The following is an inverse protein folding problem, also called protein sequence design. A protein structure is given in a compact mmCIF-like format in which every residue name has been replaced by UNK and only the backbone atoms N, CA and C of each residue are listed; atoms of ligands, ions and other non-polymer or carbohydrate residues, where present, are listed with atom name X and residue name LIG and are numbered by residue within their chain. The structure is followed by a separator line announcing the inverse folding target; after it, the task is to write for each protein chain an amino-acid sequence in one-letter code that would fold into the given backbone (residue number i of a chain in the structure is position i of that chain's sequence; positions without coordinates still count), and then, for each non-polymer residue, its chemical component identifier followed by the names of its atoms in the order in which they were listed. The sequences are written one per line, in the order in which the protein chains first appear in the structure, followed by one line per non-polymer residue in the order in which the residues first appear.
data_IF_825195163767
#
_entry.id   IF_825195163767
#
_cell.length_a   1.000
_cell.length_b   1.000
_cell.length_c   1.000
_cell.angle_alpha   90.00
_cell.angle_beta   90.00
_cell.angle_gamma   90.00
#
_symmetry.space_group_name_H-M   'P 1'
#
loop_
_entity.id
_entity.type
_entity.pdbx_description
1 polymer ?
#
# COMPACT_ATOMS: atom_id res chain seq x y z
N UNK A 1 -35.64 -22.48 -5.28
CA UNK A 1 -36.46 -21.03 -5.60
C UNK A 1 -35.92 -21.04 -7.22
N UNK A 2 -34.34 -21.51 -7.36
CA UNK A 2 -33.68 -21.27 -8.51
C UNK A 2 -34.31 -22.26 -9.20
N UNK A 3 -35.17 -23.45 -8.90
CA UNK A 3 -35.98 -23.70 -10.63
C UNK A 3 -36.83 -23.11 -10.79
N UNK A 4 -37.55 -22.44 -9.59
CA UNK A 4 -38.84 -21.61 -10.08
C UNK A 4 -38.58 -19.85 -11.08
N UNK A 5 -37.24 -19.75 -10.39
CA UNK A 5 -36.65 -18.87 -11.64
C UNK A 5 -36.03 -19.26 -13.24
N UNK A 6 -35.90 -20.00 -13.23
CA UNK A 6 -36.00 -20.61 -14.95
C UNK A 6 -37.15 -20.85 -15.30
N UNK A 7 -38.27 -21.28 -14.69
CA UNK A 7 -39.61 -21.72 -15.63
C UNK A 7 -40.48 -21.39 -15.85
N UNK A 8 -40.97 -21.28 -17.21
CA UNK A 8 -42.15 -20.66 -17.77
C UNK A 8 -43.14 -19.95 -16.90
N UNK A 9 -44.08 -19.06 -17.09
CA UNK A 9 -45.22 -18.81 -16.37
C UNK A 9 -46.36 -19.69 -16.29
N UNK A 10 -46.44 -20.82 -17.35
CA UNK A 10 -47.47 -22.15 -17.67
C UNK A 10 -47.29 -23.19 -16.53
N UNK A 11 -45.45 -23.13 -17.20
CA UNK A 11 -45.22 -24.68 -16.19
C UNK A 11 -45.40 -24.50 -14.91
N UNK A 12 -45.08 -22.80 -14.14
CA UNK A 12 -45.29 -22.79 -12.58
C UNK A 12 -46.73 -22.89 -12.49
N UNK A 13 -48.00 -22.30 -13.15
CA UNK A 13 -48.94 -22.70 -12.89
C UNK A 13 -49.63 -24.07 -12.80
N UNK A 14 -48.88 -24.58 -13.73
CA UNK A 14 -49.07 -26.22 -13.95
C UNK A 14 -48.70 -26.86 -12.72
N UNK A 15 -47.28 -26.41 -11.93
CA UNK A 15 -46.81 -27.10 -10.90
C UNK A 15 -47.43 -26.77 -9.56
N UNK A 16 -48.18 -25.92 -9.30
CA UNK A 16 -48.90 -25.36 -8.41
C UNK A 16 -50.50 -25.91 -8.27
N UNK A 17 -50.49 -26.58 -9.23
CA UNK A 17 -52.11 -27.08 -10.54
C UNK A 17 -53.32 -26.06 -9.67
N UNK A 18 -52.70 -24.75 -10.27
CA UNK A 18 -53.43 -23.22 -10.46
C UNK A 18 -53.17 -21.74 -11.68
N UNK A 19 -53.77 -22.77 -12.54
CA UNK A 19 -53.23 -22.31 -13.95
C UNK A 19 -53.13 -20.95 -13.94
N UNK A 20 -53.78 -19.96 -13.76
CA UNK A 20 -54.03 -18.57 -13.32
C UNK A 20 -53.10 -17.82 -12.93
N UNK A 21 -52.52 -18.95 -11.82
CA UNK A 21 -51.76 -17.57 -10.88
C UNK A 21 -50.34 -18.00 -10.92
N UNK A 22 -50.10 -18.46 -12.31
CA UNK A 22 -48.05 -18.79 -12.67
C UNK A 22 -47.92 -17.90 -12.38
N UNK A 23 -48.66 -16.95 -13.31
CA UNK A 23 -47.96 -15.27 -14.00
C UNK A 23 -47.55 -14.47 -12.54
N UNK A 24 -48.37 -14.67 -11.96
CA UNK A 24 -48.49 -13.96 -10.35
C UNK A 24 -47.32 -14.46 -9.42
N UNK A 25 -47.27 -15.49 -9.54
CA UNK A 25 -45.70 -16.60 -9.07
C UNK A 25 -44.68 -15.50 -9.94
N UNK A 26 -44.58 -15.83 -10.73
CA UNK A 26 -43.02 -15.29 -11.46
C UNK A 26 -42.78 -14.23 -11.16
N UNK A 27 -43.54 -13.38 -11.19
CA UNK A 27 -43.94 -11.79 -11.23
C UNK A 27 -43.11 -11.78 -9.55
N UNK A 28 -43.51 -12.43 -8.54
CA UNK A 28 -43.23 -12.47 -7.32
C UNK A 28 -41.52 -13.18 -6.92
N UNK A 29 -41.46 -13.71 -8.14
CA UNK A 29 -40.00 -14.88 -7.94
C UNK A 29 -38.64 -13.84 -8.25
N UNK A 30 -38.93 -12.79 -9.14
CA UNK A 30 -38.40 -11.94 -10.01
C UNK A 30 -38.40 -11.15 -9.08
N UNK A 31 -39.01 -10.89 -7.93
CA UNK A 31 -38.95 -9.75 -6.77
C UNK A 31 -38.13 -9.88 -5.91
N UNK A 32 -37.91 -11.54 -5.70
CA UNK A 32 -37.44 -11.92 -4.57
C UNK A 32 -35.64 -12.03 -4.90
N UNK A 33 -35.33 -11.28 -3.59
CA UNK A 33 -33.64 -10.48 -3.60
C UNK A 33 -32.69 -11.86 -3.70
N UNK A 34 -32.42 -11.47 -4.55
CA UNK A 34 -30.98 -12.42 -5.23
C UNK A 34 -29.87 -11.50 -5.56
N UNK A 35 -28.49 -12.06 -4.86
CA UNK A 35 -26.83 -11.31 -5.62
C UNK A 35 -26.05 -12.51 -5.95
N UNK A 36 -25.51 -11.90 -7.10
CA UNK A 36 -24.44 -13.19 -7.26
C UNK A 36 -23.02 -12.41 -6.74
N UNK A 37 -22.48 -13.75 -6.51
CA UNK A 37 -21.32 -13.36 -6.23
C UNK A 37 -20.14 -13.75 -7.24
N UNK A 38 -18.98 -12.76 -7.03
CA UNK A 38 -17.79 -13.01 -7.89
C UNK A 38 -16.82 -12.81 -7.14
N UNK A 39 -15.51 -13.42 -6.82
CA UNK A 39 -13.98 -12.81 -5.88
C UNK A 39 -13.16 -13.56 -6.63
N UNK A 40 -12.00 -12.70 -6.65
CA UNK A 40 -10.93 -12.77 -6.49
C UNK A 40 -9.85 -12.32 -5.69
N UNK A 41 -9.06 -13.59 -5.33
CA UNK A 41 -8.29 -13.81 -4.23
C UNK A 41 -6.65 -13.40 -4.64
N UNK A 42 -6.05 -12.71 -3.46
CA UNK A 42 -4.23 -12.77 -3.90
C UNK A 42 -3.80 -12.80 -2.79
N UNK A 43 -2.60 -13.37 -2.65
CA UNK A 43 -1.68 -13.71 -1.02
C UNK A 43 -0.94 -12.09 -1.28
N UNK A 44 -1.56 -11.62 0.01
CA UNK A 44 -0.47 -10.20 0.79
C UNK A 44 0.99 -11.25 1.51
N UNK A 45 0.78 -11.90 2.53
CA UNK A 45 1.44 -12.94 2.80
C UNK A 45 1.16 -14.10 2.56
N UNK A 46 2.24 -15.00 3.30
CA UNK A 46 1.22 -16.25 3.29
C UNK A 46 0.77 -17.03 4.80
N UNK A 47 0.35 -15.81 5.27
CA UNK A 47 -0.56 -15.89 6.44
C UNK A 47 -1.98 -14.81 5.99
N UNK A 48 -2.04 -14.23 5.28
CA UNK A 48 -2.87 -13.41 4.56
C UNK A 48 -3.61 -13.27 3.22
N UNK A 49 -4.35 -13.81 2.99
CA UNK A 49 -5.19 -13.45 1.47
C UNK A 49 -6.10 -12.05 1.50
N UNK A 50 -5.74 -11.38 0.56
CA UNK A 50 -6.71 -10.07 0.52
C UNK A 50 -7.48 -10.92 -0.49
N UNK A 51 -9.14 -10.61 -0.25
CA UNK A 51 -10.40 -10.79 -0.87
C UNK A 51 -10.78 -9.71 -1.48
N UNK A 52 -10.74 -9.82 -2.77
CA UNK A 52 -12.22 -8.88 -3.64
C UNK A 52 -13.29 -9.27 -4.46
N UNK A 53 -14.22 -9.00 -3.20
CA UNK A 53 -15.67 -9.72 -3.72
C UNK A 53 -16.29 -8.59 -4.59
N UNK A 54 -16.81 -9.16 -5.40
CA UNK A 54 -18.03 -8.40 -6.54
C UNK A 54 -19.38 -9.27 -6.27
N UNK A 55 -20.67 -8.17 -6.18
CA UNK A 55 -22.01 -8.17 -5.56
C UNK A 55 -22.61 -7.91 -6.68
N UNK A 56 -23.39 -8.76 -7.47
CA UNK A 56 -24.32 -8.14 -8.33
C UNK A 56 -26.00 -8.41 -8.22
N UNK A 57 -26.42 -7.47 -8.01
CA UNK A 57 -28.06 -7.60 -7.84
C UNK A 57 -28.67 -8.01 -8.81
N UNK A 58 -29.07 -9.51 -8.69
CA UNK A 58 -29.89 -10.22 -9.82
C UNK A 58 -31.72 -10.64 -9.36
N UNK A 59 -32.44 -9.24 -9.62
CA UNK A 59 -33.97 -9.10 -9.30
C UNK A 59 -34.22 -7.91 -9.56
N UNK A 60 -36.27 -7.68 -9.41
CA UNK A 60 -36.63 -6.69 -10.02
C UNK A 60 -36.53 -5.58 -8.56
N UNK A 61 -36.34 -4.99 -8.27
CA UNK A 61 -36.54 -3.66 -7.29
C UNK A 61 -38.17 -3.46 -7.34
N UNK A 62 -38.33 -3.52 -6.43
CA UNK A 62 -39.93 -3.05 -5.95
C UNK A 62 -40.13 -2.30 -4.65
N UNK A 63 -39.98 -0.83 -4.30
CA UNK A 63 -40.19 -0.24 -3.63
C UNK A 63 -41.19 -0.24 -2.57
N UNK A 64 -42.38 -1.42 -3.14
CA UNK A 64 -43.27 -1.52 -1.75
C UNK A 64 -42.83 -2.61 -0.95
N UNK A 65 -41.74 -3.60 -1.45
CA UNK A 65 -41.49 -4.92 -0.43
C UNK A 65 -40.17 -4.62 -0.06
N UNK A 66 -39.04 -3.46 -0.85
CA UNK A 66 -37.78 -3.48 -1.10
C UNK A 66 -37.36 -2.58 0.06
N UNK A 67 -38.32 -1.10 -0.10
CA UNK A 67 -37.79 -0.15 0.91
C UNK A 67 -36.75 0.74 -0.50
N UNK A 68 -35.97 1.33 0.48
CA UNK A 68 -34.94 2.21 0.42
C UNK A 68 -33.47 1.48 0.05
N UNK A 69 -33.50 0.04 0.89
CA UNK A 69 -32.19 -0.14 0.87
C UNK A 69 -31.91 -1.66 1.62
N UNK A 70 -31.77 -2.77 0.80
CA UNK A 70 -31.77 -3.97 1.44
C UNK A 70 -30.12 -4.46 2.32
N UNK A 71 -29.90 -5.17 3.11
CA UNK A 71 -28.89 -5.49 3.68
C UNK A 71 -28.52 -7.08 3.78
N UNK A 72 -27.57 -7.54 3.54
CA UNK A 72 -26.88 -8.76 3.27
C UNK A 72 -25.36 -8.85 4.41
N UNK A 73 -25.66 -10.00 5.05
CA UNK A 73 -24.62 -10.07 5.86
C UNK A 73 -23.34 -11.36 5.07
N UNK A 74 -22.21 -10.67 5.04
CA UNK A 74 -20.93 -11.43 4.10
C UNK A 74 -20.34 -11.95 5.11
N UNK A 75 -19.91 -13.68 4.91
CA UNK A 75 -19.52 -13.94 5.64
C UNK A 75 -18.36 -14.92 4.70
N UNK A 76 -17.28 -14.79 5.28
CA UNK A 76 -16.15 -16.03 5.24
C UNK A 76 -16.13 -17.05 6.04
N UNK A 77 -16.22 -18.31 5.68
CA UNK A 77 -16.25 -19.27 6.67
C UNK A 77 -15.27 -20.63 5.96
N UNK A 78 -14.57 -21.11 6.81
CA UNK A 78 -13.96 -21.99 6.75
C UNK A 78 -14.66 -23.56 5.93
N UNK A 79 -14.53 -24.28 5.09
CA UNK A 79 -15.15 -26.01 5.14
C UNK A 79 -14.63 -26.77 6.22
N UNK A 80 -13.62 -27.01 6.70
CA UNK A 80 -13.59 -27.85 7.71
C UNK A 80 -13.77 -27.30 9.33
N UNK A 81 -13.49 -26.33 9.64
CA UNK A 81 -13.43 -25.71 10.95
C UNK A 81 -14.75 -24.76 11.74
N UNK A 82 -15.69 -24.58 10.45
CA UNK A 82 -17.07 -24.21 11.11
C UNK A 82 -16.88 -22.47 11.58
N UNK A 83 -15.56 -22.01 10.96
CA UNK A 83 -14.72 -21.26 12.07
C UNK A 83 -15.34 -19.82 10.82
N UNK A 84 -16.02 -18.89 11.35
CA UNK A 84 -16.26 -17.21 10.33
C UNK A 84 -14.76 -16.31 10.63
N UNK A 85 -14.08 -16.30 9.55
CA UNK A 85 -12.82 -15.97 9.74
C UNK A 85 -13.40 -14.23 9.20
N UNK A 86 -14.27 -13.79 8.28
CA UNK A 86 -14.43 -12.46 8.54
C UNK A 86 -16.34 -12.31 8.33
N UNK A 87 -17.13 -11.22 8.86
CA UNK A 87 -18.01 -10.85 8.99
C UNK A 87 -18.54 -9.44 8.42
N UNK A 88 -19.11 -8.95 7.74
CA UNK A 88 -19.33 -7.64 6.93
C UNK A 88 -20.85 -7.69 6.63
N UNK A 89 -21.79 -6.06 7.34
CA UNK A 89 -23.28 -5.87 6.65
C UNK A 89 -22.93 -4.75 5.32
N UNK A 90 -23.19 -5.93 4.27
CA UNK A 90 -23.42 -4.52 3.02
C UNK A 90 -24.72 -4.51 2.86
N UNK A 91 -24.70 -2.88 2.32
CA UNK A 91 -26.28 -2.33 2.75
C UNK A 91 -25.95 -2.11 0.95
N UNK A 92 -27.04 -2.74 0.06
CA UNK A 92 -27.56 -2.45 -1.31
C UNK A 92 -28.26 -1.30 -1.57
N UNK A 93 -28.29 -0.20 -1.26
CA UNK A 93 -29.58 0.93 -2.34
C UNK A 93 -29.82 0.89 -3.48
N UNK A 94 -30.81 1.25 -3.32
CA UNK A 94 -32.10 1.07 -4.10
C UNK A 94 -31.29 2.30 -5.51
N UNK A 95 -30.23 3.20 -5.71
CA UNK A 95 -29.74 3.48 -6.15
C UNK A 95 -29.06 2.56 -6.88
N UNK A 96 -28.00 1.66 -6.33
CA UNK A 96 -27.03 1.03 -6.79
C UNK A 96 -27.92 -0.49 -7.20
N UNK A 97 -29.05 -0.34 -7.55
CA UNK A 97 -29.64 -2.00 -8.06
C UNK A 97 -29.60 -2.71 -9.08
N UNK A 98 -28.76 -1.80 -10.20
CA UNK A 98 -28.53 -2.61 -11.47
C UNK A 98 -26.76 -2.52 -11.40
N UNK A 99 -25.79 -1.99 -10.54
CA UNK A 99 -24.20 -1.85 -10.34
C UNK A 99 -23.86 -2.90 -9.64
N UNK A 100 -23.26 -3.60 -10.38
CA UNK A 100 -22.21 -4.44 -9.13
C UNK A 100 -21.63 -3.51 -8.48
N UNK A 101 -20.95 -3.89 -7.13
CA UNK A 101 -20.51 -3.42 -6.08
C UNK A 101 -19.54 -4.09 -5.77
N UNK A 102 -18.12 -3.55 -5.69
CA UNK A 102 -16.88 -4.47 -5.16
C UNK A 102 -17.13 -3.97 -4.02
N UNK A 103 -16.47 -4.86 -3.04
CA UNK A 103 -15.81 -5.07 -1.92
C UNK A 103 -14.63 -5.47 -1.44
N UNK A 104 -13.65 -5.32 -0.64
CA UNK A 104 -12.54 -5.47 -0.53
C UNK A 104 -12.01 -6.33 1.06
N UNK A 105 -11.60 -7.09 1.54
CA UNK A 105 -11.35 -7.75 2.31
C UNK A 105 -9.85 -8.11 2.70
N UNK A 106 -9.58 -9.05 4.35
CA UNK A 106 -8.64 -9.65 4.25
C UNK A 106 -8.70 -10.96 5.24
N UNK A 107 -8.75 -11.90 4.53
CA UNK A 107 -9.00 -13.29 5.66
C UNK A 107 -7.46 -13.66 5.77
N UNK A 108 -7.64 -14.51 7.63
CA UNK A 108 -6.50 -15.40 7.52
C UNK A 108 -6.59 -17.03 6.41
N UNK A 109 -5.03 -16.93 6.64
CA UNK A 109 -4.96 -18.53 5.52
C UNK A 109 -3.84 -19.26 6.58
N UNK A 110 -4.05 -20.49 6.68
CA UNK A 110 -3.35 -21.30 7.90
C UNK A 110 -2.19 -22.12 6.96
N UNK A 111 -1.30 -22.93 7.49
CA UNK A 111 -0.66 -24.32 6.94
C UNK A 111 -0.97 -25.49 7.89
N UNK A 112 -1.77 -26.54 7.58
CA UNK A 112 -1.80 -27.18 6.09
C UNK A 112 -3.21 -26.11 5.46
N UNK A 113 -3.07 -26.08 4.03
CA UNK A 113 -4.37 -24.89 3.29
C UNK A 113 -5.66 -25.74 3.34
N UNK A 114 -6.37 -25.00 3.65
CA UNK A 114 -7.64 -26.04 3.53
C UNK A 114 -8.20 -25.85 1.94
N UNK A 115 -8.90 -26.57 1.45
CA UNK A 115 -9.11 -26.68 0.04
C UNK A 115 -9.61 -25.63 -0.80
N UNK A 116 -10.62 -24.89 0.23
CA UNK A 116 -11.61 -23.87 -0.46
C UNK A 116 -11.99 -23.04 0.74
N UNK A 117 -12.32 -21.64 0.78
CA UNK A 117 -13.08 -20.98 1.67
C UNK A 117 -14.66 -20.88 1.14
N UNK A 118 -15.25 -20.69 1.73
CA UNK A 118 -17.09 -20.31 1.35
C UNK A 118 -17.48 -19.07 1.94
N UNK A 119 -17.65 -17.91 0.86
CA UNK A 119 -18.41 -17.00 0.84
C UNK A 119 -19.50 -16.85 0.70
N UNK A 120 -20.39 -16.38 2.05
CA UNK A 120 -22.01 -16.72 2.32
C UNK A 120 -22.57 -15.16 1.94
N UNK A 121 -23.42 -14.80 0.97
CA UNK A 121 -24.10 -13.42 1.13
C UNK A 121 -25.53 -14.45 2.11
N UNK A 122 -25.99 -13.92 3.03
CA UNK A 122 -27.26 -14.11 3.40
C UNK A 122 -27.96 -12.55 3.56
N UNK A 123 -29.22 -12.35 3.47
CA UNK A 123 -29.71 -11.28 3.48
C UNK A 123 -30.31 -11.48 5.11
N UNK A 124 -30.33 -10.02 5.71
CA UNK A 124 -30.52 -9.62 6.95
C UNK A 124 -32.29 -9.74 7.19
N UNK A 125 -33.13 -9.45 5.95
CA UNK A 125 -34.70 -9.48 6.18
C UNK A 125 -35.32 -10.49 5.11
N UNK A 126 -34.77 -10.88 4.52
CA UNK A 126 -35.59 -12.26 3.44
C UNK A 126 -34.99 -13.74 3.77
N UNK A 127 -36.15 -14.45 3.95
CA UNK A 127 -35.46 -15.98 4.68
C UNK A 127 -35.92 -16.31 3.10
N UNK A 128 -34.31 -17.09 3.25
CA UNK A 128 -34.26 -17.86 1.84
C UNK A 128 -33.17 -17.26 0.68
N UNK A 129 -33.22 -15.55 1.02
CA UNK A 129 -31.83 -15.40 0.26
C UNK A 129 -30.77 -15.07 0.77
N UNK A 130 -30.13 -16.45 -0.10
CA UNK A 130 -28.76 -16.37 0.53
C UNK A 130 -27.86 -17.06 -0.92
N UNK A 131 -26.78 -16.47 -1.22
CA UNK A 131 -26.17 -17.23 -2.48
C UNK A 131 -24.53 -17.59 -1.56
N UNK A 132 -23.53 -18.54 -2.52
CA UNK A 132 -22.75 -19.04 -1.99
C UNK A 132 -21.52 -18.86 -2.82
N UNK A 133 -20.31 -18.60 -2.76
CA UNK A 133 -19.00 -18.48 -3.87
C UNK A 133 -17.97 -19.69 -2.83
N UNK A 134 -17.41 -20.06 -4.00
CA UNK A 134 -16.50 -20.77 -3.39
C UNK A 134 -15.26 -20.06 -4.03
N UNK A 135 -14.25 -20.10 -3.05
CA UNK A 135 -12.73 -20.04 -3.11
C UNK A 135 -11.78 -21.01 -3.07
N UNK A 136 -11.36 -21.27 -4.31
CA UNK A 136 -10.68 -22.86 -4.04
C UNK A 136 -9.13 -22.59 -4.40
N UNK A 137 -8.44 -22.91 -3.44
CA UNK A 137 -7.03 -22.67 -3.34
C UNK A 137 -6.29 -23.90 -4.03
N UNK A 138 -6.46 -24.58 -4.72
CA UNK A 138 -5.44 -25.82 -5.35
C UNK A 138 -4.16 -25.31 -6.35
N UNK A 139 -4.53 -23.82 -6.50
CA UNK A 139 -4.00 -23.25 -7.03
C UNK A 139 -3.15 -21.97 -6.30
N UNK A 140 -3.47 -21.99 -5.19
CA UNK A 140 -2.70 -20.74 -4.45
C UNK A 140 -1.05 -20.63 -4.61
N UNK A 141 -0.40 -19.75 -5.19
CA UNK A 141 1.01 -19.78 -5.10
C UNK A 141 1.12 -18.44 -4.13
N UNK A 142 1.70 -19.24 -3.10
CA UNK A 142 2.13 -18.14 -2.23
C UNK A 142 3.49 -17.22 -2.54
N UNK A 143 3.29 -16.10 -1.46
CA UNK A 143 4.79 -15.73 -1.95
C UNK A 143 5.74 -16.43 -0.88
N UNK A 144 7.23 -16.65 -1.43
CA UNK A 144 7.79 -17.01 -0.27
C UNK A 144 8.47 -16.12 1.01
N UNK A 145 8.22 -16.65 1.77
CA UNK A 145 8.81 -15.56 3.25
C UNK A 145 10.30 -16.13 2.97
N UNK A 146 10.99 -15.38 2.39
CA UNK A 146 12.28 -14.85 2.42
C UNK A 146 12.45 -13.71 3.32
N UNK A 147 12.15 -13.57 4.55
CA UNK A 147 12.90 -12.11 5.44
C UNK A 147 14.09 -12.62 6.16
N UNK A 148 14.94 -12.15 5.17
CA UNK A 148 16.31 -12.36 5.80
C UNK A 148 16.82 -10.75 6.46
N UNK A 149 16.53 -10.62 7.73
CA UNK A 149 16.50 -9.52 8.39
C UNK A 149 17.80 -9.71 8.82
N UNK A 150 18.57 -8.72 8.53
CA UNK A 150 20.11 -8.36 8.90
C UNK A 150 20.25 -8.30 10.43
N UNK A 151 20.76 -9.14 11.10
CA UNK A 151 21.06 -9.40 12.33
C UNK A 151 21.84 -7.99 12.84
N UNK A 152 21.03 -7.47 14.09
CA UNK A 152 21.98 -6.27 14.89
C UNK A 152 22.85 -6.63 15.52
N UNK A 153 24.31 -6.56 15.07
CA UNK A 153 25.39 -7.10 16.02
C UNK A 153 25.42 -6.22 17.15
N UNK A 154 25.92 -6.87 17.92
CA UNK A 154 26.59 -6.01 19.45
C UNK A 154 27.94 -5.11 19.32
N UNK A 155 27.88 -4.13 18.62
CA UNK A 155 29.11 -3.67 19.01
C UNK A 155 28.96 -3.04 19.47
N UNK A 156 30.39 -2.47 20.02
CA UNK A 156 30.92 -1.29 20.64
C UNK A 156 30.42 -0.22 20.05
N UNK A 157 29.68 0.79 20.81
CA UNK A 157 29.01 2.38 20.34
C UNK A 157 30.15 2.93 19.62
N UNK A 158 29.95 3.09 18.18
CA UNK A 158 31.18 4.61 17.67
C UNK A 158 30.90 5.51 18.24
N UNK A 159 32.14 6.19 18.65
CA UNK A 159 32.23 7.76 18.24
C UNK A 159 31.56 8.80 17.92
N UNK A 160 31.51 10.04 17.86
CA UNK A 160 31.64 10.63 17.38
C UNK A 160 33.20 11.36 16.30
N UNK A 161 34.33 11.03 17.31
CA UNK A 161 35.69 10.96 16.41
C UNK A 161 35.72 9.80 15.50
N UNK A 162 35.20 8.90 15.50
CA UNK A 162 35.07 8.31 14.10
C UNK A 162 34.78 9.12 13.01
N UNK A 163 34.09 9.58 13.16
CA UNK A 163 33.84 11.19 12.01
C UNK A 163 35.16 11.57 11.03
N UNK A 164 36.72 11.67 11.80
CA UNK A 164 37.90 12.45 11.31
C UNK A 164 37.75 14.08 11.36
N UNK A 165 36.46 14.53 11.56
CA UNK A 165 36.39 16.00 11.20
C UNK A 165 35.70 16.20 12.39
N UNK A 166 36.78 17.92 12.66
CA UNK A 166 35.93 18.17 13.99
C UNK A 166 34.98 18.85 14.03
N UNK A 167 34.33 19.68 12.04
CA UNK A 167 33.66 20.27 12.29
C UNK A 167 32.28 19.55 11.58
N UNK A 168 32.58 18.20 11.40
CA UNK A 168 31.28 17.58 11.32
C UNK A 168 31.05 17.08 12.76
N UNK A 169 31.69 16.49 13.46
CA UNK A 169 31.68 16.13 14.85
C UNK A 169 30.83 17.19 15.59
N UNK A 170 31.00 18.11 15.51
CA UNK A 170 30.32 19.84 16.07
C UNK A 170 28.66 19.70 15.52
N UNK A 171 28.14 19.34 14.79
CA UNK A 171 27.06 19.33 13.58
C UNK A 171 26.23 18.28 14.83
N UNK A 172 26.71 17.35 15.80
CA UNK A 172 25.66 16.74 16.59
C UNK A 172 25.98 16.70 18.31
N UNK A 173 24.76 16.69 18.91
CA UNK A 173 24.65 16.79 20.22
C UNK A 173 25.05 15.41 20.88
N UNK A 174 25.17 14.49 20.39
CA UNK A 174 25.76 13.55 21.38
C UNK A 174 27.02 12.43 21.47
N UNK A 175 27.35 12.01 22.18
CA UNK A 175 28.57 11.33 22.06
C UNK A 175 28.96 9.97 21.28
N UNK A 176 27.63 9.40 21.11
CA UNK A 176 28.28 8.15 19.86
C UNK A 176 26.73 7.92 19.49
N UNK A 177 27.53 7.07 18.33
CA UNK A 177 26.18 6.55 17.17
C UNK A 177 25.53 5.86 18.00
N UNK A 178 24.02 5.50 17.60
CA UNK A 178 23.38 4.26 18.03
C UNK A 178 23.82 2.43 17.50
N UNK A 179 23.32 1.76 17.66
CA UNK A 179 23.77 0.63 17.30
C UNK A 179 23.57 0.27 15.80
N UNK A 180 22.59 0.61 15.39
CA UNK A 180 22.16 0.86 13.83
C UNK A 180 22.78 1.65 13.01
N UNK A 181 23.37 2.45 13.23
CA UNK A 181 24.04 3.78 12.40
C UNK A 181 25.83 3.15 12.72
N UNK A 182 26.29 2.78 14.19
CA UNK A 182 27.31 2.05 14.36
C UNK A 182 27.50 0.88 13.27
N UNK A 183 26.75 0.10 13.05
CA UNK A 183 26.94 -0.83 12.51
C UNK A 183 26.95 -0.62 10.98
N UNK A 184 26.03 0.40 10.07
CA UNK A 184 25.71 0.72 9.03
C UNK A 184 27.30 1.87 8.71
N UNK A 185 27.86 2.40 9.85
CA UNK A 185 28.64 3.61 9.48
C UNK A 185 30.08 3.39 8.60
N UNK A 186 30.54 2.15 8.39
CA UNK A 186 31.54 1.59 7.51
C UNK A 186 31.25 1.98 6.17
N UNK A 187 29.97 1.30 5.80
CA UNK A 187 29.05 1.72 4.34
C UNK A 187 28.70 2.65 4.12
N UNK A 188 28.18 3.43 5.23
CA UNK A 188 27.78 4.61 5.06
C UNK A 188 28.59 5.80 4.64
N UNK A 189 29.74 5.66 5.35
CA UNK A 189 30.91 6.98 5.45
C UNK A 189 32.09 6.62 5.31
N UNK A 190 32.63 4.98 4.66
CA UNK A 190 33.72 4.43 4.09
C UNK A 190 33.89 4.16 2.32
N UNK A 191 32.73 4.13 1.92
CA UNK A 191 32.05 3.66 0.35
C UNK A 191 30.90 4.07 -0.24
N UNK A 192 31.38 4.02 -1.61
CA UNK A 192 30.64 4.63 -2.00
C UNK A 192 29.44 3.64 -3.08
N UNK A 193 29.28 2.34 -2.13
CA UNK A 193 28.42 1.05 -2.43
C UNK A 193 26.73 1.71 -2.31
N UNK A 194 25.66 1.47 -2.95
CA UNK A 194 24.41 1.71 -2.79
C UNK A 194 23.98 1.15 -1.33
N UNK A 195 23.20 1.46 -0.96
CA UNK A 195 22.44 0.96 0.39
C UNK A 195 21.34 1.40 0.98
N UNK A 196 20.09 0.00 1.41
CA UNK A 196 19.65 -0.15 1.53
C UNK A 196 19.10 -0.24 2.85
N UNK A 197 19.06 0.50 3.90
CA UNK A 197 18.39 0.78 5.30
C UNK A 197 17.43 0.27 5.85
N UNK A 198 16.87 -0.50 6.14
CA UNK A 198 15.62 -1.12 6.61
C UNK A 198 15.71 -1.04 8.10
N UNK A 199 15.02 0.32 9.00
CA UNK A 199 14.75 0.33 10.19
C UNK A 199 13.84 0.81 10.76
N UNK A 200 13.11 0.59 12.08
CA UNK A 200 12.19 1.65 12.23
C UNK A 200 11.71 2.57 12.55
N UNK A 201 10.70 3.69 12.42
CA UNK A 201 10.52 5.14 12.87
C UNK A 201 10.90 5.64 13.86
N UNK A 202 12.10 6.30 14.26
CA UNK A 202 12.97 6.85 15.86
C UNK A 202 13.95 5.98 15.91
N UNK A 203 14.85 5.04 14.56
CA UNK A 203 15.82 4.51 14.47
C UNK A 203 16.88 5.75 13.90
N UNK A 204 16.95 6.30 14.25
CA UNK A 204 17.82 7.35 13.50
C UNK A 204 18.42 7.34 12.10
N UNK A 205 17.31 6.58 10.63
CA UNK A 205 18.08 6.90 9.54
C UNK A 205 17.93 8.02 8.79
N UNK A 206 17.77 9.02 9.38
CA UNK A 206 18.24 10.50 9.41
C UNK A 206 19.82 11.09 8.90
N UNK A 207 20.38 10.32 10.69
CA UNK A 207 21.76 10.64 10.61
C UNK A 207 22.58 9.72 9.47
N UNK A 208 22.02 8.31 9.67
CA UNK A 208 22.21 7.43 8.19
C UNK A 208 22.78 8.38 6.76
N UNK A 209 21.29 9.03 6.50
CA UNK A 209 21.67 9.64 5.09
C UNK A 209 22.50 10.74 5.27
N UNK A 210 22.62 11.67 6.61
CA UNK A 210 23.62 12.43 6.51
C UNK A 210 25.30 12.10 6.57
N UNK A 211 25.57 10.76 7.07
CA UNK A 211 26.61 10.13 6.93
C UNK A 211 27.51 10.23 5.66
N UNK A 212 26.03 9.75 4.90
CA UNK A 212 26.37 9.65 3.13
C UNK A 212 26.53 11.03 2.52
N UNK A 213 25.84 11.87 3.02
CA UNK A 213 25.89 13.50 2.99
C UNK A 213 27.76 13.70 2.59
N UNK A 214 27.94 13.55 3.80
CA UNK A 214 29.36 14.21 4.82
C UNK A 214 30.56 13.11 3.92
N UNK A 215 30.30 12.06 3.63
CA UNK A 215 30.94 11.41 2.85
C UNK A 215 31.27 11.86 1.49
N UNK A 216 30.12 11.75 0.86
CA UNK A 216 30.56 12.74 -0.65
C UNK A 216 30.97 13.88 -0.20
N UNK A 217 30.69 15.00 0.72
CA UNK A 217 31.25 15.98 0.37
C UNK A 217 32.83 15.93 0.83
N UNK A 218 33.18 15.09 1.41
CA UNK A 218 34.58 14.50 1.76
C UNK A 218 35.03 14.37 0.70
N UNK A 219 34.90 13.55 -0.23
CA UNK A 219 35.69 12.71 -1.67
C UNK A 219 34.91 13.73 -2.72
N UNK A 220 33.92 13.95 -3.21
CA UNK A 220 33.39 14.82 -4.26
C UNK A 220 32.92 16.12 -3.58
N UNK A 221 33.11 17.07 -3.68
CA UNK A 221 32.92 18.29 -3.03
C UNK A 221 32.37 19.40 -3.81
N UNK A 222 32.39 18.90 -5.36
CA UNK A 222 31.71 19.54 -6.84
C UNK A 222 30.19 18.39 -6.87
N UNK A 223 30.15 17.48 -6.18
CA UNK A 223 28.55 16.49 -6.30
C UNK A 223 27.62 17.45 -5.58
N UNK A 224 26.16 16.86 -5.99
CA UNK A 224 25.16 17.43 -5.12
C UNK A 224 24.15 16.37 -4.57
N UNK A 225 24.39 16.16 -3.57
CA UNK A 225 22.77 15.98 -2.82
C UNK A 225 21.45 15.76 -3.01
N UNK A 226 20.74 14.73 -3.74
CA UNK A 226 19.19 14.86 -3.80
C UNK A 226 18.52 13.62 -2.44
N UNK A 227 17.63 14.62 -1.82
CA UNK A 227 17.06 13.98 -1.09
C UNK A 227 15.72 14.26 -1.35
N UNK A 228 15.21 12.34 -1.18
CA UNK A 228 13.37 12.57 -1.56
C UNK A 228 12.85 12.09 -0.54
N UNK A 229 11.99 12.78 -0.11
CA UNK A 229 10.61 12.43 1.14
C UNK A 229 9.57 12.16 0.42
N UNK A 230 9.06 11.81 0.67
CA UNK A 230 7.15 10.86 0.38
C UNK A 230 6.51 12.26 0.83
N UNK A 231 6.58 13.35 2.24
CA UNK A 231 5.60 14.08 2.24
C UNK A 231 6.05 15.43 2.59
N UNK A 232 5.51 16.77 1.79
CA UNK A 232 6.11 18.05 1.81
C UNK A 232 6.68 18.32 3.59
N UNK A 233 5.42 17.16 4.77
CA UNK A 233 5.87 18.08 6.05
C UNK A 233 7.38 17.32 6.10
N UNK A 234 7.63 16.35 5.79
CA UNK A 234 9.12 15.90 5.77
C UNK A 234 10.45 16.48 5.48
N UNK A 235 10.19 16.94 4.34
CA UNK A 235 10.89 18.11 3.55
C UNK A 235 10.85 19.63 4.39
N UNK A 236 9.63 20.34 4.75
CA UNK A 236 9.94 21.69 6.44
C UNK A 236 10.50 21.24 7.13
N UNK A 237 10.47 20.20 7.76
CA UNK A 237 11.39 19.53 8.64
C UNK A 237 12.54 19.49 8.58
N UNK A 238 13.42 18.67 7.75
CA UNK A 238 14.17 18.65 7.11
C UNK A 238 14.96 19.94 6.92
N UNK A 239 14.14 20.60 5.92
CA UNK A 239 15.02 21.93 5.83
C UNK A 239 14.95 23.03 6.87
N UNK A 240 14.47 22.78 7.60
CA UNK A 240 14.59 23.94 8.79
C UNK A 240 15.49 23.15 9.67
N UNK A 241 15.54 21.77 10.06
CA UNK A 241 16.73 21.46 10.88
C UNK A 241 18.32 21.22 9.79
N UNK A 242 18.46 21.00 9.30
CA UNK A 242 19.81 20.80 7.80
C UNK A 242 19.90 22.66 7.84
N UNK A 243 19.18 23.43 7.24
CA UNK A 243 19.45 24.78 7.02
C UNK A 243 20.56 25.57 8.47
N UNK A 244 19.80 25.29 9.70
CA UNK A 244 20.95 25.55 11.19
C UNK A 244 21.84 24.62 11.38
N UNK A 245 21.77 23.66 11.50
CA UNK A 245 22.81 22.51 11.70
C UNK A 245 23.69 22.22 10.60
N UNK A 246 23.09 21.69 9.49
CA UNK A 246 24.42 21.37 8.40
C UNK A 246 25.06 22.22 8.01
N UNK A 247 24.10 23.51 6.95
CA UNK A 247 24.09 23.69 5.74
C UNK A 247 24.85 25.23 6.07
N UNK A 248 24.27 25.59 7.59
CA UNK A 248 24.97 27.27 7.86
C UNK A 248 26.75 26.16 8.04
N UNK A 249 26.77 25.68 8.88
CA UNK A 249 28.06 25.08 9.79
C UNK A 249 29.23 24.95 8.93
N UNK A 250 28.59 23.97 7.06
CA UNK A 250 29.53 23.17 6.56
C UNK A 250 29.68 24.55 5.79
N UNK A 251 28.68 26.00 5.07
CA UNK A 251 29.36 26.65 4.15
C UNK A 251 28.49 26.21 2.95
N UNK A 252 27.67 25.23 3.14
CA UNK A 252 26.74 24.55 1.86
C UNK A 252 25.72 25.66 1.52
N UNK A 253 25.17 25.38 0.31
CA UNK A 253 23.68 25.76 0.08
C UNK A 253 22.93 24.47 -0.39
N UNK A 254 21.40 25.28 -0.07
CA UNK A 254 20.57 23.88 0.16
C UNK A 254 19.19 24.46 -0.45
N UNK A 255 18.01 24.16 -1.26
CA UNK A 255 17.08 23.94 -2.04
C UNK A 255 16.00 23.60 -1.49
N UNK A 256 14.90 23.81 -1.51
CA UNK A 256 13.46 22.97 -1.35
C UNK A 256 12.89 23.24 -2.92
N UNK A 257 12.72 21.86 -3.43
CA UNK A 257 11.93 21.87 -4.23
C UNK A 257 10.54 20.91 -4.81
N UNK A 258 9.74 21.67 -3.98
CA UNK A 258 8.13 21.05 -3.80
C UNK A 258 6.81 21.10 -4.53
N UNK A 259 5.64 20.87 -4.81
CA UNK A 259 4.29 21.36 -5.60
C UNK A 259 4.28 22.88 -5.43
N UNK A 260 4.82 23.33 -4.33
CA UNK A 260 4.37 24.60 -4.10
C UNK A 260 5.61 25.62 -4.20
N UNK A 261 6.69 25.28 -4.62
CA UNK A 261 7.74 26.14 -4.73
C UNK A 261 8.87 25.19 -5.75
N UNK A 262 9.11 26.21 -6.88
CA UNK A 262 9.98 25.84 -7.78
C UNK A 262 11.17 27.03 -7.52
N UNK A 263 12.22 26.42 -7.20
CA UNK A 263 13.93 27.13 -7.48
C UNK A 263 13.89 27.82 -8.60
N UNK A 264 14.67 28.96 -8.30
CA UNK A 264 15.15 29.57 -9.76
C UNK A 264 16.24 28.48 -10.09
N UNK A 265 16.54 28.49 -11.82
CA UNK A 265 17.80 27.50 -12.12
C UNK A 265 18.72 28.07 -11.35
N UNK A 266 19.54 29.32 -11.22
CA UNK A 266 20.59 29.97 -10.82
C UNK A 266 20.67 29.31 -9.33
N UNK A 267 19.86 29.04 -8.49
CA UNK A 267 19.64 28.70 -7.45
C UNK A 267 19.49 27.26 -7.05
N UNK A 268 19.11 26.45 -7.73
CA UNK A 268 19.54 25.03 -8.49
C UNK A 268 20.45 24.38 -8.79
N UNK A 269 20.97 25.35 -9.55
CA UNK A 269 22.60 25.09 -10.58
C UNK A 269 23.75 25.56 -9.06
N UNK A 270 23.60 26.46 -7.91
CA UNK A 270 24.45 26.23 -7.43
C UNK A 270 23.79 25.45 -5.51
N UNK A 271 22.84 24.84 -5.55
CA UNK A 271 22.77 24.52 -4.90
C UNK A 271 23.45 22.82 -4.26
N UNK A 272 24.58 22.87 -3.30
CA UNK A 272 24.77 21.46 -2.82
C UNK A 272 23.69 20.38 -2.97
N UNK A 273 22.43 20.60 -2.24
CA UNK A 273 21.53 19.94 -1.24
C UNK A 273 20.55 20.36 -1.80
N UNK A 274 19.73 19.35 -2.79
CA UNK A 274 18.44 19.20 -3.10
C UNK A 274 17.45 18.28 -2.27
N UNK A 275 16.43 18.86 -1.49
CA UNK A 275 15.11 18.40 -1.13
C UNK A 275 14.19 18.58 -1.53
N UNK A 276 13.74 17.10 -2.31
CA UNK A 276 11.98 16.90 -2.71
C UNK A 276 11.08 16.24 -2.74
N UNK A 277 10.27 16.26 -3.24
CA UNK A 277 8.86 15.04 -3.24
C UNK A 277 9.45 14.23 -4.58
N UNK A 278 8.49 12.51 -4.34
CA UNK A 278 8.92 12.26 -5.46
C UNK A 278 8.29 12.81 -7.12
N UNK A 279 6.91 13.08 -6.50
CA UNK A 279 6.44 13.60 -7.86
C UNK A 279 7.43 15.00 -8.68
N UNK A 280 7.99 15.77 -8.05
CA UNK A 280 8.19 16.73 -8.14
C UNK A 280 9.90 16.58 -8.99
N UNK A 281 10.24 15.34 -8.19
CA UNK A 281 11.71 15.20 -8.74
C UNK A 281 11.48 14.49 -9.92
N UNK A 282 10.80 13.33 -10.18
CA UNK A 282 10.33 12.65 -11.69
C UNK A 282 10.00 13.85 -12.86
N UNK A 283 9.41 14.74 -12.12
CA UNK A 283 8.94 16.08 -13.23
C UNK A 283 10.27 16.73 -13.98
N UNK A 284 11.34 16.88 -12.88
CA UNK A 284 12.47 17.43 -13.83
C UNK A 284 13.32 16.04 -14.25
N UNK A 285 14.03 14.96 -13.90
CA UNK A 285 14.10 13.63 -14.38
C UNK A 285 13.77 13.27 -15.73
N UNK A 286 12.71 13.41 -16.11
CA UNK A 286 12.34 13.13 -17.27
C UNK A 286 12.66 14.28 -18.50
N UNK A 287 13.53 15.32 -18.39
CA UNK A 287 13.98 16.43 -18.89
C UNK A 287 15.99 16.03 -19.07
N UNK A 288 15.88 15.08 -18.38
CA UNK A 288 17.48 15.22 -18.09
C UNK A 288 18.75 15.42 -19.13
N UNK A 289 18.02 14.65 -20.15
CA UNK A 289 18.73 14.95 -21.58
C UNK A 289 18.75 16.77 -22.08
N UNK A 290 18.10 17.48 -21.59
CA UNK A 290 18.01 18.99 -21.95
C UNK A 290 18.68 19.70 -20.73
N UNK A 291 18.66 19.40 -19.78
CA UNK A 291 19.23 20.10 -18.17
C UNK A 291 20.34 19.28 -17.76
N UNK A 292 21.20 20.31 -17.81
CA UNK A 292 22.60 20.06 -17.00
C UNK A 292 23.25 20.10 -15.96
N UNK A 293 21.98 20.31 -15.12
CA UNK A 293 21.88 20.30 -13.46
C UNK A 293 21.83 18.93 -13.44
N UNK A 294 20.88 18.24 -14.12
CA UNK A 294 20.58 16.22 -13.74
C UNK A 294 21.61 15.74 -13.93
N UNK A 295 22.85 16.32 -15.29
CA UNK A 295 24.42 15.21 -15.04
C UNK A 295 25.22 16.37 -15.60
N UNK A 296 25.63 16.42 -14.61
CA UNK A 296 27.29 16.88 -14.20
C UNK A 296 28.25 15.95 -15.15
N UNK A 297 28.82 15.92 -16.27
CA UNK A 297 29.68 14.84 -16.44
C UNK A 297 30.68 14.49 -15.93
N UNK A 298 30.70 13.21 -15.24
CA UNK A 298 31.76 12.72 -14.64
C UNK A 298 32.92 12.63 -15.56
N UNK A 299 33.85 13.79 -15.67
CA UNK A 299 35.19 13.82 -16.03
C UNK A 299 35.82 12.33 -15.07
N UNK A 300 35.72 10.92 -15.68
CA UNK A 300 37.00 10.31 -15.25
C UNK A 300 38.23 10.90 -15.88
N UNK A 301 38.94 11.46 -15.37
CA UNK A 301 40.27 11.76 -15.19
C UNK A 301 40.95 10.53 -15.14
N UNK A 302 41.80 10.02 -16.08
CA UNK A 302 42.29 8.76 -16.10
C UNK A 302 43.11 8.37 -14.87
N UNK A 303 43.09 6.57 -14.65
CA UNK A 303 43.91 6.23 -14.24
C UNK A 303 43.87 4.64 -15.36
#
# INVERSE_FOLDING_TARGET
LDRLYEMEENDIGALIRFSHLGKVVKQYVGYFPYVNLSATVSPITRTVLKVDLLITPEFLWRDRHHGMSLRWWIIVEDSENDTIYHSELFTLMKKARGAPTKISFNVPIFEPHPPQYYIRAISDSWLGAESLFTVSFHNLTLPQTQITHTELLDLKPLPLSALGNKTYQDLYRFSHFNPIQTQAFHVLYHSDNNVLLGAPTGSGKTISAELAMLHLFNTQPDMKVVYIAPLKAIVRERMNDWRQRLVTQLGKKMVEMTGDFTPDMMALLSADIIISTPEKWDGISRSWHSRSYVMKPVNRLGS
#
